data_IF_716590028960
#
_entry.id   IF_716590028960
#
_cell.length_a   1.000
_cell.length_b   1.000
_cell.length_c   1.000
_cell.angle_alpha   90.00
_cell.angle_beta   90.00
_cell.angle_gamma   90.00
#
_symmetry.space_group_name_H-M   'P 1'
#
loop_
_entity.id
_entity.type
_entity.pdbx_description
1 polymer ?
#
# COMPACT_ATOMS: atom_id res chain seq x y z
N UNK A 1 11.77 -16.11 14.14
CA UNK A 1 12.81 -15.42 15.02
C UNK A 1 14.36 -15.82 14.13
N UNK A 2 14.80 -17.40 14.62
CA UNK A 2 15.20 -18.05 14.11
C UNK A 2 15.57 -17.66 12.51
N UNK A 3 14.61 -18.23 11.91
CA UNK A 3 14.64 -17.87 10.36
C UNK A 3 14.68 -16.21 10.10
N UNK A 4 14.24 -15.58 10.72
CA UNK A 4 14.65 -14.39 10.03
C UNK A 4 16.30 -13.76 10.53
N UNK A 5 17.06 -14.53 11.50
CA UNK A 5 18.31 -14.28 11.92
C UNK A 5 19.19 -15.37 11.07
N UNK A 6 18.45 -16.34 10.57
CA UNK A 6 18.94 -16.86 9.55
C UNK A 6 18.95 -16.38 8.00
N UNK A 7 18.27 -15.86 7.86
CA UNK A 7 17.57 -15.15 6.39
C UNK A 7 18.76 -13.97 6.13
N UNK A 8 18.61 -12.89 7.37
CA UNK A 8 19.26 -11.71 7.69
C UNK A 8 21.23 -11.89 7.53
N UNK A 9 21.23 -12.90 7.82
CA UNK A 9 23.20 -13.36 7.85
C UNK A 9 23.27 -12.65 9.37
N UNK A 10 23.09 -12.37 10.10
CA UNK A 10 23.02 -11.45 11.57
C UNK A 10 23.20 -13.00 12.51
N UNK A 11 24.18 -13.01 13.58
CA UNK A 11 23.98 -13.97 14.57
C UNK A 11 22.82 -13.35 15.53
N UNK A 12 22.55 -14.54 16.27
CA UNK A 12 21.25 -14.09 17.48
C UNK A 12 21.72 -12.71 18.58
N UNK A 13 23.38 -12.55 18.59
CA UNK A 13 23.32 -11.78 19.42
C UNK A 13 23.69 -10.21 18.64
N UNK A 14 23.83 -10.18 17.75
CA UNK A 14 23.94 -8.84 16.63
C UNK A 14 22.28 -8.75 16.77
N UNK A 15 21.33 -9.18 16.56
CA UNK A 15 20.01 -9.10 16.54
C UNK A 15 19.29 -8.36 17.89
N UNK A 16 20.03 -9.55 19.15
CA UNK A 16 19.21 -8.31 20.62
C UNK A 16 20.24 -7.14 20.86
N UNK A 17 21.32 -6.87 20.76
CA UNK A 17 22.18 -5.69 20.52
C UNK A 17 21.23 -4.74 19.55
N UNK A 18 20.49 -5.05 18.19
CA UNK A 18 19.54 -3.79 17.66
C UNK A 18 18.09 -3.98 18.40
N UNK A 19 17.53 -4.60 18.78
CA UNK A 19 16.52 -4.87 19.25
C UNK A 19 16.41 -5.61 20.52
N UNK A 20 15.73 -5.00 21.19
CA UNK A 20 15.04 -5.33 22.43
C UNK A 20 14.01 -6.90 22.38
N UNK A 21 13.68 -6.60 21.76
CA UNK A 21 12.26 -7.55 21.06
C UNK A 21 12.02 -8.10 20.02
N UNK A 22 11.41 -8.95 19.82
CA UNK A 22 10.24 -8.94 18.46
C UNK A 22 9.16 -7.84 17.97
N UNK A 23 9.13 -7.69 19.16
CA UNK A 23 7.95 -6.17 18.91
C UNK A 23 8.21 -4.93 18.33
N UNK A 24 9.39 -4.74 19.35
CA UNK A 24 10.71 -3.27 18.60
C UNK A 24 10.54 -3.52 17.10
N UNK A 25 11.80 -4.50 16.52
CA UNK A 25 11.62 -5.24 15.57
C UNK A 25 10.80 -4.97 14.62
N UNK A 26 9.29 -5.11 14.84
CA UNK A 26 7.95 -5.44 14.17
C UNK A 26 7.71 -3.89 14.18
N UNK A 27 8.08 -2.87 14.84
CA UNK A 27 7.32 -1.71 14.99
C UNK A 27 8.51 -0.59 13.96
N UNK A 28 9.41 -1.21 14.10
CA UNK A 28 10.33 -0.44 13.22
C UNK A 28 10.25 -1.13 11.41
N UNK A 29 9.96 -2.34 11.23
CA UNK A 29 9.84 -2.47 10.13
C UNK A 29 8.18 -2.24 9.57
N UNK A 30 7.34 -1.50 10.55
CA UNK A 30 6.11 -1.04 10.40
C UNK A 30 6.47 0.50 9.81
N UNK A 31 7.06 1.00 11.26
CA UNK A 31 7.64 2.58 10.19
C UNK A 31 8.10 2.92 8.98
N UNK A 32 9.01 2.03 8.79
CA UNK A 32 9.89 2.28 7.44
C UNK A 32 9.04 1.84 6.63
N UNK A 33 7.91 0.59 6.63
CA UNK A 33 7.02 0.46 5.47
C UNK A 33 6.04 1.68 5.28
N UNK A 34 5.55 2.23 6.43
CA UNK A 34 4.43 3.62 6.48
C UNK A 34 5.66 4.62 6.16
N UNK A 35 7.01 5.08 5.70
CA UNK A 35 7.40 5.73 5.25
C UNK A 35 7.53 5.76 3.89
N UNK A 36 7.69 4.45 3.62
CA UNK A 36 7.97 4.16 1.86
C UNK A 36 6.78 4.23 1.21
N UNK A 37 5.55 3.85 2.13
CA UNK A 37 3.88 4.35 1.04
C UNK A 37 3.85 5.95 1.21
N UNK A 38 4.17 6.46 2.19
CA UNK A 38 4.11 8.05 2.37
C UNK A 38 4.95 8.77 1.04
N UNK A 39 6.55 8.14 0.90
CA UNK A 39 7.41 8.65 0.32
C UNK A 39 6.71 8.34 -1.10
N UNK A 40 6.05 7.12 -1.37
CA UNK A 40 5.15 7.05 -2.99
C UNK A 40 3.89 8.12 -3.21
N UNK A 41 3.23 8.25 -1.88
CA UNK A 41 2.41 8.63 -2.34
C UNK A 41 2.47 10.22 -2.36
N UNK A 42 4.04 10.97 -2.02
CA UNK A 42 4.06 12.72 -2.62
C UNK A 42 4.59 12.17 -4.05
N UNK A 43 6.09 11.47 -3.98
CA UNK A 43 6.07 11.35 -5.68
C UNK A 43 4.66 11.18 -6.52
N UNK A 44 4.47 10.67 -6.08
CA UNK A 44 2.62 10.07 -7.12
C UNK A 44 1.98 11.27 -7.02
N UNK A 45 2.00 12.17 -6.03
CA UNK A 45 1.30 13.54 -6.00
C UNK A 45 1.77 14.85 -6.69
N UNK A 46 2.90 14.50 -7.25
CA UNK A 46 4.06 15.52 -7.79
C UNK A 46 3.20 15.99 -8.91
N UNK A 47 3.08 17.45 -9.52
CA UNK A 47 3.01 17.89 -10.99
C UNK A 47 3.56 17.08 -11.76
N UNK A 48 4.97 16.80 -11.89
CA UNK A 48 6.00 16.50 -12.56
C UNK A 48 6.23 15.10 -12.52
N UNK A 49 5.30 14.17 -11.77
CA UNK A 49 5.30 13.03 -11.71
C UNK A 49 5.20 12.28 -13.62
N UNK A 50 5.66 11.56 -13.31
CA UNK A 50 6.38 11.28 -14.91
C UNK A 50 6.10 9.45 -15.06
N UNK A 51 5.88 8.63 -14.42
CA UNK A 51 5.53 7.26 -14.13
C UNK A 51 4.76 6.89 -15.02
N UNK A 52 4.47 5.44 -15.44
CA UNK A 52 3.43 4.92 -16.26
C UNK A 52 2.06 5.11 -16.10
N UNK A 53 1.20 5.33 -14.67
CA UNK A 53 0.54 5.25 -14.38
C UNK A 53 0.02 7.08 -14.27
N UNK A 54 -1.58 6.91 -14.59
CA UNK A 54 -1.42 8.59 -14.02
C UNK A 54 -1.40 9.40 -12.50
N UNK A 55 -0.83 10.31 -12.22
CA UNK A 55 -0.59 10.68 -11.06
C UNK A 55 -1.47 10.62 -10.32
N UNK A 56 -0.89 10.55 -8.52
CA UNK A 56 -2.39 10.79 -7.51
C UNK A 56 -2.04 8.74 -7.16
N UNK A 57 -3.34 8.67 -6.65
CA UNK A 57 -4.04 7.60 -6.14
C UNK A 57 -3.94 6.15 -7.17
N UNK A 58 -3.87 6.82 -8.50
CA UNK A 58 -4.09 5.36 -9.88
C UNK A 58 -2.59 5.39 -9.72
N UNK A 59 -1.52 6.41 -9.23
CA UNK A 59 0.15 5.95 -9.81
C UNK A 59 0.61 4.87 -8.63
N UNK A 60 -0.10 5.92 -7.74
CA UNK A 60 0.28 4.38 -5.95
C UNK A 60 0.03 3.15 -5.87
N UNK A 61 -1.14 3.14 -6.35
CA UNK A 61 -1.95 2.20 -6.74
C UNK A 61 -1.00 0.80 -7.97
N UNK A 62 -0.51 1.80 -8.88
CA UNK A 62 0.48 0.88 -9.84
C UNK A 62 1.86 0.62 -9.33
N UNK A 63 2.27 1.41 -8.29
CA UNK A 63 3.57 1.45 -7.80
C UNK A 63 3.79 -0.13 -6.94
N UNK A 64 2.25 -0.23 -6.05
CA UNK A 64 2.22 -1.23 -5.30
C UNK A 64 2.30 -2.28 -6.17
N UNK A 65 1.40 -2.79 -7.08
CA UNK A 65 0.83 -3.46 -8.08
C UNK A 65 2.41 -4.64 -8.16
N UNK A 66 2.99 -3.71 -8.95
CA UNK A 66 4.55 -3.83 -9.73
C UNK A 66 5.64 -4.13 -8.46
N UNK A 67 5.07 -3.91 -7.33
CA UNK A 67 6.38 -4.27 -6.04
C UNK A 67 7.42 -3.81 -6.31
N UNK A 68 8.04 -3.58 -4.86
CA UNK A 68 9.20 -2.92 -4.68
C UNK A 68 8.76 -2.59 -2.82
N UNK A 69 9.72 -1.76 -1.85
CA UNK A 69 9.74 -1.70 -0.75
C UNK A 69 8.22 -1.43 -0.06
N UNK A 70 7.27 -0.29 -1.19
CA UNK A 70 5.87 -0.25 -0.65
C UNK A 70 5.18 -1.18 -0.57
N UNK A 71 5.10 -2.39 -1.38
CA UNK A 71 4.35 -3.74 -1.71
C UNK A 71 4.54 -4.51 -0.16
N UNK A 72 5.87 -3.80 0.07
CA UNK A 72 6.32 -5.11 1.33
C UNK A 72 6.01 -4.68 2.91
N UNK A 73 5.73 -3.11 2.48
CA UNK A 73 5.27 -2.08 3.43
C UNK A 73 3.97 -2.07 4.31
N UNK A 74 2.72 -2.69 3.08
CA UNK A 74 1.62 -2.20 3.27
C UNK A 74 0.78 -4.08 3.42
N UNK A 75 1.42 -5.07 3.81
CA UNK A 75 0.83 -6.08 4.25
C UNK A 75 0.88 -6.44 5.97
N UNK A 76 1.51 -5.36 6.51
CA UNK A 76 0.74 -5.25 8.11
C UNK A 76 0.10 -4.64 8.42
N UNK A 77 -0.63 -6.09 9.32
CA UNK A 77 -2.12 -6.30 10.05
C UNK A 77 -2.31 -4.81 10.91
N UNK A 78 -3.38 -4.07 11.23
CA UNK A 78 -3.77 -3.17 12.45
C UNK A 78 -3.47 -4.03 13.16
N UNK A 79 -3.76 -5.18 13.22
CA UNK A 79 -3.70 -6.16 14.82
C UNK A 79 -2.48 -6.39 15.54
N UNK A 80 -1.07 -5.95 14.74
CA UNK A 80 0.02 -6.06 15.23
C UNK A 80 0.60 -4.72 15.93
N UNK A 81 1.36 -4.93 16.97
CA UNK A 81 2.07 -3.61 18.03
C UNK A 81 2.30 -2.63 17.04
N UNK A 82 1.93 -1.11 16.62
CA UNK A 82 2.11 -0.21 15.71
C UNK A 82 1.69 0.05 14.87
N UNK A 83 0.66 -1.03 14.55
CA UNK A 83 0.07 -0.96 13.32
C UNK A 83 -1.32 0.50 12.91
N UNK A 84 -1.53 0.12 14.54
CA UNK A 84 -2.73 1.72 14.29
C UNK A 84 -2.62 3.06 14.18
N UNK A 85 -0.66 3.19 14.69
CA UNK A 85 -0.03 3.87 14.20
C UNK A 85 0.69 4.34 12.56
N UNK A 86 0.86 3.20 11.78
CA UNK A 86 0.60 3.14 10.65
C UNK A 86 -0.30 3.01 9.66
N UNK A 87 -1.50 3.36 10.65
CA UNK A 87 -2.46 3.10 9.42
C UNK A 87 -3.01 4.66 9.48
N UNK A 88 -2.63 5.15 10.37
CA UNK A 88 -3.22 6.80 10.79
C UNK A 88 -2.32 7.75 10.29
N UNK A 89 -1.19 7.46 10.38
CA UNK A 89 0.15 8.08 8.81
C UNK A 89 0.09 7.97 8.05
N UNK A 90 -0.46 6.82 7.50
CA UNK A 90 -0.65 6.47 6.01
C UNK A 90 -2.36 7.38 5.39
N UNK A 91 -3.13 7.08 6.45
CA UNK A 91 -4.66 7.70 6.15
C UNK A 91 -4.73 8.85 5.50
N UNK A 92 -3.53 9.70 6.41
CA UNK A 92 -3.71 11.31 6.02
C UNK A 92 -2.96 11.68 4.74
N UNK A 93 -2.26 10.32 4.34
CA UNK A 93 -1.68 10.85 2.90
C UNK A 93 -2.21 10.21 1.82
N UNK A 94 -3.18 9.20 1.97
CA UNK A 94 -4.11 8.30 1.42
C UNK A 94 -4.98 9.55 0.67
N UNK A 95 -5.44 9.87 2.42
CA UNK A 95 -7.06 10.64 2.12
C UNK A 95 -6.87 11.83 1.08
N UNK A 96 -5.32 12.57 1.29
CA UNK A 96 -5.48 13.78 0.44
C UNK A 96 -5.13 13.45 -0.73
N UNK A 97 -4.95 12.48 -1.18
CA UNK A 97 -4.81 11.45 -2.92
C UNK A 97 -6.20 11.25 -3.63
N UNK A 98 -6.73 10.57 -2.04
CA UNK A 98 -8.37 10.39 -2.80
C UNK A 98 -9.28 12.00 -2.70
N UNK A 99 -8.89 12.98 -2.26
CA UNK A 99 -9.88 13.92 -2.07
C UNK A 99 -9.15 14.63 -3.84
N UNK A 100 -7.90 14.45 -3.92
CA UNK A 100 -7.42 15.39 -4.68
C UNK A 100 -8.00 14.95 -6.45
N UNK A 101 -7.87 13.50 -6.64
CA UNK A 101 -8.68 12.21 -7.40
C UNK A 101 -9.88 12.62 -7.73
N UNK A 102 -10.71 12.95 -6.45
CA UNK A 102 -12.40 13.10 -6.93
C UNK A 102 -12.44 14.80 -7.10
N UNK A 103 -11.91 16.04 -6.77
CA UNK A 103 -11.50 17.37 -7.15
C UNK A 103 -11.21 17.57 -8.91
N UNK A 104 -10.46 16.52 -9.26
CA UNK A 104 -9.95 15.91 -10.56
C UNK A 104 -11.09 15.77 -11.08
N UNK A 105 -11.98 14.94 -10.84
CA UNK A 105 -12.89 14.28 -11.49
C UNK A 105 -11.88 12.74 -12.30
N UNK A 106 -11.36 11.93 -11.36
CA UNK A 106 -10.39 11.18 -11.87
C UNK A 106 -10.95 9.61 -11.11
N UNK A 107 -11.41 10.43 -9.94
CA UNK A 107 -12.08 8.92 -8.59
C UNK A 107 -13.52 9.07 -8.63
N UNK A 108 -14.35 7.85 -8.39
CA UNK A 108 -15.78 7.48 -8.27
C UNK A 108 -15.87 8.45 -6.70
N UNK A 109 -16.87 8.94 -6.94
CA UNK A 109 -17.09 10.39 -5.43
C UNK A 109 -17.70 9.33 -4.29
N UNK A 110 -17.66 8.07 -4.45
CA UNK A 110 -17.84 7.78 -3.56
C UNK A 110 -16.65 6.62 -2.81
N UNK A 111 -15.64 6.96 -3.40
CA UNK A 111 -15.01 6.02 -3.28
C UNK A 111 -13.82 6.50 -1.57
N UNK A 112 -14.31 5.46 -0.45
CA UNK A 112 -13.95 6.03 0.53
C UNK A 112 -12.47 5.64 1.06
N UNK A 113 -11.66 6.12 1.90
CA UNK A 113 -10.55 5.97 2.44
C UNK A 113 -10.52 4.29 3.06
N UNK A 114 -11.37 3.51 3.55
CA UNK A 114 -11.09 2.83 3.95
C UNK A 114 -11.36 1.82 3.03
N UNK A 115 -12.00 1.96 1.87
CA UNK A 115 -11.59 0.91 0.65
C UNK A 115 -10.74 0.90 -0.02
N UNK A 116 -9.98 2.34 0.03
CA UNK A 116 -8.14 1.98 -0.76
C UNK A 116 -7.04 1.36 0.68
N UNK A 117 -7.69 1.46 2.20
CA UNK A 117 -6.90 1.00 2.87
C UNK A 117 -6.91 -0.61 2.59
N UNK A 118 -7.95 -0.97 1.94
CA UNK A 118 -8.42 -2.31 2.02
C UNK A 118 -7.39 -3.19 0.73
N UNK A 119 -7.51 -2.21 -0.04
CA UNK A 119 -6.89 -2.44 -1.68
C UNK A 119 -5.76 -2.85 -1.32
N UNK A 120 -5.38 -1.72 -0.71
CA UNK A 120 -3.24 -1.59 -0.20
C UNK A 120 -2.65 -3.00 -0.09
N UNK A 121 -2.99 -4.18 0.60
CA UNK A 121 -2.85 -5.56 1.14
C UNK A 121 -2.52 -6.50 0.05
N UNK A 122 -4.32 -6.13 -0.90
CA UNK A 122 -4.36 -6.96 -2.18
C UNK A 122 -3.56 -6.71 -3.43
N UNK A 123 -3.01 -5.44 -3.63
CA UNK A 123 -1.82 -5.09 -4.00
C UNK A 123 -1.14 -5.76 -4.05
N UNK A 124 -0.36 -5.24 -2.90
CA UNK A 124 0.77 -6.67 -2.27
C UNK A 124 1.05 -7.57 -2.67
N UNK A 125 -0.21 -8.21 -2.46
CA UNK A 125 -0.06 -9.82 -2.79
C UNK A 125 0.00 -10.17 -4.06
N UNK A 126 -0.25 -9.10 -5.33
CA UNK A 126 -0.14 -9.47 -6.59
C UNK A 126 1.33 -9.62 -7.03
N UNK A 127 2.78 -8.54 -6.01
CA UNK A 127 3.85 -8.58 -6.80
C UNK A 127 4.73 -9.41 -5.86
N UNK A 128 4.20 -10.37 -5.32
CA UNK A 128 4.86 -11.35 -4.59
C UNK A 128 6.27 -10.57 -3.84
N UNK A 129 6.34 -9.65 -3.36
CA UNK A 129 6.87 -8.58 -2.66
C UNK A 129 6.85 -9.93 -0.93
N UNK A 130 6.02 -10.38 -0.74
CA UNK A 130 5.80 -11.07 0.27
C UNK A 130 6.57 -12.11 0.70
N UNK A 131 7.33 -12.78 -0.32
CA UNK A 131 7.86 -13.85 -0.35
C UNK A 131 7.21 -15.28 -0.74
N UNK A 132 6.02 -15.13 -1.20
CA UNK A 132 5.41 -15.85 -1.82
C UNK A 132 5.36 -15.18 -2.99
N UNK A 133 4.89 -16.46 -4.27
CA UNK A 133 5.24 -16.31 -5.57
C UNK A 133 3.95 -15.44 -6.18
N UNK A 134 4.11 -14.15 -6.26
CA UNK A 134 3.44 -13.24 -7.28
C UNK A 134 2.46 -13.82 -8.41
N UNK A 135 1.13 -12.63 -8.23
CA UNK A 135 0.88 -13.33 -9.92
C UNK A 135 1.70 -12.88 -11.15
N UNK A 136 1.42 -13.86 -12.19
CA UNK A 136 2.09 -13.62 -13.49
C UNK A 136 2.00 -12.20 -13.45
N UNK A 137 2.87 -11.36 -14.24
CA UNK A 137 2.89 -9.96 -15.03
C UNK A 137 1.57 -9.90 -15.56
N UNK A 138 1.05 -10.60 -16.51
CA UNK A 138 0.29 -10.15 -17.61
C UNK A 138 -1.41 -10.49 -16.22
N UNK A 139 -1.26 -11.30 -15.66
CA UNK A 139 -2.35 -11.01 -14.57
C UNK A 139 -2.04 -10.04 -13.66
N UNK A 140 -1.05 -9.79 -13.12
CA UNK A 140 -0.92 -8.31 -12.27
C UNK A 140 -1.75 -7.02 -13.46
N UNK A 141 -1.17 -7.19 -14.27
CA UNK A 141 -1.39 -5.45 -15.20
C UNK A 141 -3.13 -5.68 -15.43
N UNK A 142 -3.48 -7.03 -15.78
CA UNK A 142 -5.02 -6.87 -15.93
C UNK A 142 -5.81 -6.64 -14.81
N UNK A 143 -4.83 -6.97 -13.23
CA UNK A 143 -5.61 -6.70 -12.14
C UNK A 143 -5.49 -5.15 -11.53
N UNK A 144 -4.67 -4.55 -12.24
CA UNK A 144 -4.16 -3.21 -12.13
C UNK A 144 -5.47 -2.19 -13.27
N UNK A 145 -5.10 -2.67 -14.01
CA UNK A 145 -6.53 -2.19 -14.92
C UNK A 145 -7.89 -2.58 -14.89
N UNK A 146 -8.28 -2.83 -14.24
CA UNK A 146 -9.81 -3.66 -13.74
C UNK A 146 -9.49 -2.62 -12.45
N UNK A 147 -9.01 -2.58 -11.21
CA UNK A 147 -8.74 -1.76 -10.23
C UNK A 147 -9.11 -0.26 -10.49
N UNK A 148 -8.18 0.80 -11.91
CA UNK A 148 -8.35 1.86 -12.71
C UNK A 148 -9.54 2.07 -13.29
N UNK A 149 -10.35 0.47 -13.94
CA UNK A 149 -11.64 1.15 -14.61
C UNK A 149 -12.77 1.37 -13.14
N UNK A 150 -12.61 0.17 -12.42
CA UNK A 150 -13.28 0.48 -10.75
C UNK A 150 -13.51 2.11 -10.25
N UNK A 151 -12.02 2.47 -10.32
CA UNK A 151 -11.96 3.58 -9.62
C UNK A 151 -12.53 5.13 -10.26
N UNK A 152 -12.68 4.50 -11.95
CA UNK A 152 -13.45 5.57 -12.74
C UNK A 152 -14.55 6.13 -12.20
N UNK A 153 -14.75 7.72 -12.27
CA UNK A 153 -16.17 8.52 -12.16
C UNK A 153 -17.39 7.48 -12.89
N UNK A 154 -18.06 7.59 -12.47
CA UNK A 154 -19.67 7.03 -12.31
C UNK A 154 -20.09 8.05 -13.38
N UNK A 155 -20.68 7.83 -14.24
CA UNK A 155 -21.74 9.13 -14.47
C UNK A 155 -22.82 8.23 -13.76
N UNK A 156 -23.74 9.93 -13.45
CA UNK A 156 -24.41 9.77 -12.84
C UNK A 156 -25.73 8.51 -12.30
N UNK A 157 -25.22 8.04 -11.26
CA UNK A 157 -25.92 7.09 -10.78
C UNK A 157 -25.68 6.72 -9.62
N UNK A 158 -26.14 6.36 -8.26
CA UNK A 158 -25.94 6.41 -6.72
C UNK A 158 -25.50 5.06 -6.99
N UNK A 159 -24.61 4.22 -5.88
CA UNK A 159 -23.80 3.13 -6.03
C UNK A 159 -25.08 2.41 -5.54
N UNK A 160 -25.07 1.16 -5.89
CA UNK A 160 -25.65 0.20 -5.55
C UNK A 160 -25.29 0.21 -4.03
N UNK A 161 -26.53 0.41 -2.80
CA UNK A 161 -26.01 -0.15 -1.41
C UNK A 161 -25.59 -1.68 -1.03
N UNK A 162 -24.47 -1.53 -0.84
CA UNK A 162 -23.42 -2.46 -0.16
C UNK A 162 -24.66 -3.32 0.34
N UNK A 163 -24.93 -4.74 0.56
CA UNK A 163 -25.66 -5.94 1.27
C UNK A 163 -24.98 -5.82 2.61
N UNK A 164 -26.36 -6.03 3.32
CA UNK A 164 -26.12 -5.69 4.75
C UNK A 164 -25.84 -6.83 5.60
#
# INVERSE_FOLDING_TARGET
>A
MREVVRRAGVGRSAFYTRWDGREQMVEEVHASAAAAVHAAAVRCAHPDWSGRAPRGLLGLLEELAHGGDVALAVRLEPHVPGGERVVRELGGALELLVEDGRRRGELRADLALDDVLALLPALAGLSGASGAPGAPAEVRERVVRLLHDALRPRGGGPPAAAPC
#
